data_IF_267746504018
#
_entry.id   IF_267746504018
#
_cell.length_a   1.000
_cell.length_b   1.000
_cell.length_c   1.000
_cell.angle_alpha   90.00
_cell.angle_beta   90.00
_cell.angle_gamma   90.00
#
_symmetry.space_group_name_H-M   'P 1'
#
loop_
_entity.id
_entity.type
_entity.pdbx_description
1 polymer ?
#
# COMPACT_ATOMS: atom_id res chain seq x y z
N UNK A 1 4.04 10.93 16.71
CA UNK A 1 3.48 11.58 15.78
C UNK A 1 2.25 11.56 16.50
N UNK A 2 1.35 12.64 16.65
CA UNK A 2 0.53 12.53 17.00
C UNK A 2 -1.40 12.69 15.28
N UNK A 3 -2.23 12.50 15.31
CA UNK A 3 -3.15 11.75 14.57
C UNK A 3 -2.70 13.56 13.76
N UNK A 4 -2.60 14.62 13.68
CA UNK A 4 -2.15 15.83 12.96
C UNK A 4 -1.24 15.98 12.49
N UNK A 5 0.03 15.68 13.10
CA UNK A 5 1.27 15.85 12.30
C UNK A 5 1.63 15.38 11.17
N UNK A 6 1.67 16.50 10.05
CA UNK A 6 1.90 16.72 8.77
C UNK A 6 3.39 16.84 8.47
N UNK A 7 4.10 15.95 7.63
CA UNK A 7 5.11 16.27 7.25
C UNK A 7 5.29 16.37 5.80
N UNK A 8 6.53 16.76 5.06
CA UNK A 8 6.84 17.01 4.23
C UNK A 8 8.10 16.53 3.48
N UNK A 9 9.18 15.61 4.62
CA UNK A 9 10.07 15.14 4.02
C UNK A 9 10.25 13.68 3.21
N UNK A 10 11.24 13.79 2.14
CA UNK A 10 11.29 12.28 1.57
C UNK A 10 12.13 11.47 2.11
N UNK A 11 11.95 10.45 3.12
CA UNK A 11 12.97 9.43 3.63
C UNK A 11 12.73 8.05 3.47
N UNK A 12 13.34 6.78 3.02
CA UNK A 12 13.50 5.65 2.70
C UNK A 12 13.36 4.89 0.81
N UNK A 13 12.98 3.88 0.99
CA UNK A 13 12.70 2.89 -0.35
C UNK A 13 12.08 4.04 -1.19
N UNK A 14 12.46 3.87 -2.03
CA UNK A 14 10.91 4.57 -2.95
C UNK A 14 10.19 3.35 -3.71
N UNK A 15 10.23 1.99 -3.53
CA UNK A 15 9.68 1.42 -3.43
C UNK A 15 8.56 1.07 -2.45
N UNK A 16 8.62 1.43 -1.35
CA UNK A 16 7.11 1.68 -0.19
C UNK A 16 6.69 2.76 0.08
N UNK A 17 6.97 4.02 -1.20
CA UNK A 17 6.67 5.33 -0.75
C UNK A 17 4.85 5.41 -1.81
N UNK A 18 4.32 5.66 -1.18
CA UNK A 18 3.02 6.30 -1.69
C UNK A 18 2.82 7.02 -2.50
N UNK A 19 1.80 7.54 -3.03
CA UNK A 19 1.74 8.58 -4.25
C UNK A 19 1.46 9.93 -3.84
N UNK A 20 1.02 10.03 -2.77
CA UNK A 20 1.04 11.29 -1.97
C UNK A 20 2.65 11.98 -1.75
N UNK A 21 3.22 11.35 -1.38
CA UNK A 21 5.21 11.73 -1.11
C UNK A 21 5.49 11.93 -2.20
N UNK A 22 5.41 10.98 -2.91
CA UNK A 22 6.32 11.06 -4.74
C UNK A 22 5.44 12.88 -5.29
N UNK A 23 4.10 12.94 -4.89
CA UNK A 23 4.36 14.01 -5.43
C UNK A 23 4.02 15.19 -4.17
N UNK A 24 5.23 15.10 -3.48
CA UNK A 24 5.50 16.25 -2.40
C UNK A 24 3.87 16.39 -1.62
N UNK A 25 3.39 16.62 -1.85
CA UNK A 25 1.76 16.58 -0.91
C UNK A 25 2.05 16.39 0.57
N UNK A 26 1.62 17.23 1.48
CA UNK A 26 1.06 16.60 2.92
C UNK A 26 1.03 15.38 3.24
N UNK A 27 1.22 14.56 4.17
CA UNK A 27 0.98 13.13 4.40
C UNK A 27 0.84 13.18 6.34
N UNK A 28 -0.04 12.15 6.67
CA UNK A 28 0.21 11.67 7.58
C UNK A 28 0.87 10.61 8.14
N UNK A 29 1.73 10.55 9.09
CA UNK A 29 2.50 9.28 9.00
C UNK A 29 1.99 7.62 9.11
N UNK A 30 1.00 8.10 9.52
CA UNK A 30 0.28 6.58 9.53
C UNK A 30 -0.45 6.05 8.25
N UNK A 31 -0.95 7.12 7.31
CA UNK A 31 -1.48 6.80 6.28
C UNK A 31 -0.25 6.32 5.42
N UNK A 32 0.73 6.66 5.83
CA UNK A 32 1.82 6.13 4.69
C UNK A 32 2.49 4.68 5.21
N UNK A 33 2.56 4.88 6.57
CA UNK A 33 2.74 3.59 7.25
C UNK A 33 2.03 2.57 6.61
N UNK A 34 0.01 3.05 6.36
CA UNK A 34 -0.59 1.76 6.15
C UNK A 34 -0.48 1.22 4.57
N UNK A 35 -0.03 2.31 3.92
CA UNK A 35 0.64 2.60 2.38
C UNK A 35 1.83 1.40 2.58
N UNK A 36 3.21 1.00 3.18
CA UNK A 36 3.93 0.33 3.28
C UNK A 36 3.92 -0.74 3.60
N UNK A 37 2.65 -0.78 4.91
CA UNK A 37 2.17 -2.49 5.32
C UNK A 37 1.97 -3.34 3.98
N UNK A 38 0.87 -2.40 2.93
CA UNK A 38 0.31 -3.36 2.01
C UNK A 38 1.14 -3.63 1.16
N UNK A 39 2.69 -2.58 0.67
CA UNK A 39 3.63 -2.89 -0.22
C UNK A 39 4.06 -4.12 0.61
N UNK A 40 4.48 -4.56 1.78
CA UNK A 40 4.96 -5.64 2.19
C UNK A 40 4.29 -6.75 2.20
N UNK A 41 2.44 -6.94 2.54
CA UNK A 41 1.94 -7.65 2.51
C UNK A 41 1.74 -8.21 0.98
N UNK A 42 1.69 -7.00 -0.16
CA UNK A 42 2.16 -7.93 -0.70
C UNK A 42 2.97 -8.98 -1.73
N UNK A 43 4.00 -8.45 -1.08
CA UNK A 43 5.17 -9.10 -1.58
C UNK A 43 5.38 -10.19 -0.67
N UNK A 44 5.03 -10.22 0.41
CA UNK A 44 4.84 -11.51 1.49
C UNK A 44 4.31 -12.77 0.66
N UNK A 45 3.10 -12.18 -0.01
CA UNK A 45 2.48 -13.05 -0.53
C UNK A 45 2.64 -13.69 -1.95
N UNK A 46 3.60 -12.67 -2.45
CA UNK A 46 3.87 -12.87 -4.16
C UNK A 46 5.10 -12.70 -4.84
N UNK A 47 6.03 -12.50 -3.61
CA UNK A 47 7.65 -12.43 -3.96
C UNK A 47 8.17 -11.22 -4.83
N UNK A 48 7.53 -9.96 -4.97
CA UNK A 48 8.06 -9.47 -6.14
C UNK A 48 6.96 -7.78 -5.76
N UNK A 49 7.53 -7.12 -5.74
CA UNK A 49 6.89 -5.46 -5.58
C UNK A 49 5.65 -4.78 -6.59
N UNK A 50 4.47 -4.51 -5.99
CA UNK A 50 3.68 -4.10 -6.36
C UNK A 50 3.65 -3.70 -7.91
N UNK A 51 4.75 -2.20 -7.47
CA UNK A 51 4.85 -1.34 -8.16
C UNK A 51 6.16 -1.07 -8.52
N UNK A 52 7.13 -1.39 -9.58
CA UNK A 52 8.56 -1.35 -9.48
C UNK A 52 8.74 -0.66 -11.06
N UNK A 53 9.72 0.55 -10.64
CA UNK A 53 10.13 0.91 -12.03
C UNK A 53 11.10 1.95 -10.99
N UNK A 54 12.43 1.62 -11.95
CA UNK A 54 13.80 3.02 -11.65
C UNK A 54 13.09 4.36 -11.63
N UNK A 55 12.26 4.63 -12.66
CA UNK A 55 11.85 6.00 -12.74
C UNK A 55 10.33 6.37 -12.03
N UNK A 56 10.82 7.50 -11.25
CA UNK A 56 9.67 7.61 -9.90
C UNK A 56 8.59 8.04 -10.61
N UNK A 57 8.53 8.46 -11.59
CA UNK A 57 7.35 9.37 -12.49
C UNK A 57 6.85 7.93 -13.21
N UNK A 58 7.42 7.34 -13.46
CA UNK A 58 6.56 6.00 -13.97
C UNK A 58 6.11 5.03 -13.29
N UNK A 59 6.88 4.88 -12.13
CA UNK A 59 6.35 4.56 -10.77
C UNK A 59 4.72 4.84 -10.42
N UNK A 60 5.11 6.55 -10.42
CA UNK A 60 3.98 7.16 -9.48
C UNK A 60 2.74 6.98 -10.67
N UNK A 61 3.10 7.48 -11.76
CA UNK A 61 1.66 6.51 -13.05
C UNK A 61 1.34 5.04 -12.50
N UNK A 62 2.63 4.04 -12.13
CA UNK A 62 1.68 2.83 -12.23
C UNK A 62 0.77 2.65 -10.94
N UNK A 63 1.11 3.45 -9.76
CA UNK A 63 0.93 3.44 -8.47
C UNK A 63 -0.76 4.28 -8.99
N UNK A 64 -0.84 5.20 -9.75
CA UNK A 64 -1.87 5.91 -9.75
C UNK A 64 -2.99 5.20 -10.99
N UNK A 65 -2.68 4.05 -11.48
CA UNK A 65 -3.61 2.89 -12.12
C UNK A 65 -4.27 2.28 -11.27
N UNK A 66 -3.79 2.33 -9.63
CA UNK A 66 -4.33 0.71 -9.00
C UNK A 66 -4.44 -0.33 -8.97
N UNK A 67 -3.78 -0.88 -10.14
CA UNK A 67 -3.70 -2.04 -10.68
C UNK A 67 -2.16 -3.30 -10.22
N UNK A 68 -3.07 -4.14 -9.43
CA UNK A 68 -2.60 -5.36 -8.45
C UNK A 68 -2.78 -6.65 -10.12
N UNK A 69 -1.52 -6.81 -9.86
CA UNK A 69 -1.36 -8.23 -11.17
C UNK A 69 -1.19 -9.30 -10.34
N UNK A 70 -1.82 -9.83 -10.30
CA UNK A 70 -1.52 -11.59 -9.69
C UNK A 70 -1.44 -13.01 -9.94
N UNK A 71 -0.66 -13.88 -9.89
CA UNK A 71 -0.38 -14.82 -11.07
C UNK A 71 -1.10 -15.92 -10.54
N UNK A 72 -1.88 -16.52 -11.78
CA UNK A 72 -3.06 -17.80 -12.15
C UNK A 72 -2.25 -18.67 -11.40
N UNK A 73 -0.95 -18.95 -11.25
CA UNK A 73 0.05 -20.25 -11.23
C UNK A 73 -0.11 -20.26 -9.75
N UNK A 74 -0.46 -19.44 -8.73
CA UNK A 74 -0.45 -19.67 -7.18
C UNK A 74 -2.03 -19.23 -6.51
N UNK A 75 -2.52 -20.21 -5.82
CA UNK A 75 -3.66 -19.93 -4.83
C UNK A 75 -3.69 -19.26 -3.94
N UNK A 76 -4.49 -18.04 -4.58
CA UNK A 76 -4.17 -16.64 -3.20
C UNK A 76 -5.60 -16.34 -3.12
N UNK A 77 -6.10 -16.43 -1.64
CA UNK A 77 -7.11 -16.20 -1.36
C UNK A 77 -7.36 -14.74 -1.88
N UNK A 78 -8.92 -14.65 -2.31
CA UNK A 78 -9.95 -13.57 -2.90
C UNK A 78 -9.75 -12.46 -1.59
N UNK A 79 -9.86 -12.95 -0.02
CA UNK A 79 -9.88 -12.15 0.83
C UNK A 79 -8.32 -11.19 0.76
N UNK A 80 -7.35 -11.72 0.64
CA UNK A 80 -6.07 -11.39 0.61
C UNK A 80 -5.50 -10.08 -0.71
N UNK A 81 -6.34 -10.53 -1.86
CA UNK A 81 -6.39 -9.91 -2.51
C UNK A 81 -7.13 -8.78 -2.71
N UNK A 82 -8.16 -8.37 -2.43
CA UNK A 82 -9.64 -8.04 -1.85
C UNK A 82 -8.55 -6.78 -0.40
N UNK A 83 -8.05 -7.13 0.75
CA UNK A 83 -7.59 -6.38 1.73
C UNK A 83 -6.18 -5.80 0.99
N UNK A 84 -5.23 -6.38 0.39
CA UNK A 84 -4.34 -5.74 -0.28
C UNK A 84 -4.78 -4.77 -1.11
N UNK A 85 -5.99 -4.79 -2.10
CA UNK A 85 -6.26 -3.65 -2.92
C UNK A 85 -7.07 -2.73 -2.13
N UNK A 86 -7.21 -2.69 -1.01
CA UNK A 86 -8.15 -1.78 -0.25
C UNK A 86 -6.45 -0.97 0.47
N UNK A 87 -5.98 -1.47 1.10
CA UNK A 87 -4.85 -0.99 1.82
C UNK A 87 -4.28 0.15 0.53
N UNK A 88 -3.83 -0.60 -0.67
CA UNK A 88 -3.00 0.18 -1.57
C UNK A 88 -3.94 1.19 -1.89
N UNK A 89 -4.99 1.86 -1.11
CA UNK A 89 -5.65 2.74 -2.45
C UNK A 89 -4.98 4.13 -2.42
N UNK A 90 -4.94 4.73 -3.54
CA UNK A 90 -4.26 5.67 -3.81
C UNK A 90 -4.10 7.22 -3.09
N UNK A 91 -5.75 7.00 -2.90
CA UNK A 91 -6.58 8.59 -2.14
C UNK A 91 -6.47 8.01 -0.67
N UNK A 92 -5.11 8.47 0.59
CA UNK A 92 -4.92 8.51 1.14
C UNK A 92 -6.30 8.01 2.39
N UNK A 93 -7.35 8.82 2.13
CA UNK A 93 -8.29 8.98 3.59
C UNK A 93 -9.49 7.79 2.95
N UNK A 94 -9.10 7.32 1.68
CA UNK A 94 -9.85 5.73 1.31
C UNK A 94 -9.18 4.47 1.35
N UNK A 95 -8.12 4.77 2.02
CA UNK A 95 -7.15 3.39 2.46
C UNK A 95 -7.82 2.59 3.61
N UNK A 96 -7.93 1.76 3.74
CA UNK A 96 -8.67 0.89 4.51
C UNK A 96 -8.15 0.98 6.33
N UNK A 97 -8.75 1.23 6.90
CA UNK A 97 -7.73 1.96 8.18
C UNK A 97 -7.18 0.45 9.12
N UNK A 98 -6.35 0.58 10.12
CA UNK A 98 -6.00 -0.08 10.87
C UNK A 98 -7.06 -1.29 11.58
N UNK A 99 -7.49 -0.63 12.18
CA UNK A 99 -8.98 -1.21 12.76
C UNK A 99 -9.66 -2.28 11.64
N UNK A 100 -9.68 -1.23 10.05
CA UNK A 100 -10.50 -2.55 9.36
C UNK A 100 -9.30 -3.63 8.54
N UNK A 101 -8.33 -3.39 9.17
CA UNK A 101 -6.95 -4.07 8.28
C UNK A 101 -7.02 -5.55 9.44
N UNK A 102 -7.21 -4.86 10.63
CA UNK A 102 -6.82 -6.36 12.06
C UNK A 102 -7.94 -7.03 12.18
N UNK A 103 -9.47 -6.20 11.58
CA UNK A 103 -10.58 -7.05 11.86
C UNK A 103 -11.18 -7.73 10.47
N UNK A 104 -10.06 -7.95 9.79
CA UNK A 104 -10.38 -8.26 8.28
C UNK A 104 -10.79 -9.88 8.28
N UNK A 105 -11.37 -10.52 7.34
CA UNK A 105 -11.82 -11.94 7.25
C UNK A 105 -10.29 -12.46 7.15
N UNK A 106 -9.56 -12.27 5.83
CA UNK A 106 -8.31 -12.27 5.50
C UNK A 106 -7.59 -13.04 7.19
N UNK A 107 -7.27 -11.72 7.81
CA UNK A 107 -6.41 -12.11 8.66
C UNK A 107 -7.05 -12.17 10.26
N UNK A 108 -8.46 -12.33 10.24
CA UNK A 108 -9.09 -13.05 11.44
C UNK A 108 -9.22 -14.47 11.38
N UNK A 109 -9.03 -14.87 10.24
CA UNK A 109 -9.53 -16.35 9.83
C UNK A 109 -8.63 -17.13 9.89
N UNK A 110 -7.25 -16.59 9.73
CA UNK A 110 -5.76 -16.95 9.90
C UNK A 110 -5.29 -17.15 11.36
N UNK A 111 -5.41 -16.88 12.29
CA UNK A 111 -5.53 -16.87 13.77
C UNK A 111 -6.24 -18.29 14.08
#
# INVERSE_FOLDING_TARGET
>A
MHNNDTSYTFCGSRAYVPPEVLKSQPYTGFTVDLWSLGVVLFVMVKGFMPYDDQNPRRMLSKQLQHKLTFPHKILISEEVKALIYEILHTIPSQRKSYSDIVTSSWLTYSV
#
